data_IF_788848221348
#
_entry.id   IF_788848221348
#
_cell.length_a   1.000
_cell.length_b   1.000
_cell.length_c   1.000
_cell.angle_alpha   90.00
_cell.angle_beta   90.00
_cell.angle_gamma   90.00
#
_symmetry.space_group_name_H-M   'P 1'
#
loop_
_entity.id
_entity.type
_entity.pdbx_description
1 polymer ?
#
# COMPACT_ATOMS: atom_id res chain seq x y z
N UNK A 1 3.63 -9.83 5.66
CA UNK A 1 4.77 -10.02 5.35
C UNK A 1 5.93 -9.69 6.52
N UNK A 2 5.12 -8.74 7.02
CA UNK A 2 6.51 -8.40 8.70
C UNK A 2 7.26 -9.33 9.19
N UNK A 3 8.32 -8.94 9.51
CA UNK A 3 9.19 -9.87 10.42
C UNK A 3 10.62 -10.29 9.83
N UNK A 4 11.72 -11.33 10.06
CA UNK A 4 12.30 -11.46 9.66
C UNK A 4 12.55 -11.60 7.89
N UNK A 5 13.47 -11.05 7.21
CA UNK A 5 13.69 -11.79 5.95
C UNK A 5 15.49 -11.26 5.68
N UNK A 6 16.06 -12.76 4.62
CA UNK A 6 16.93 -12.43 4.38
C UNK A 6 17.52 -11.13 3.59
N UNK A 7 18.61 -10.37 4.10
CA UNK A 7 19.29 -9.21 3.47
C UNK A 7 20.43 -8.97 2.89
N UNK A 8 20.88 -8.50 1.98
CA UNK A 8 22.09 -8.42 1.60
C UNK A 8 21.98 -6.88 1.03
N UNK A 9 23.09 -6.13 1.72
CA UNK A 9 23.65 -4.92 1.41
C UNK A 9 25.14 -4.67 0.80
N UNK A 10 25.05 -3.96 -0.24
CA UNK A 10 26.38 -3.47 -0.79
C UNK A 10 26.23 -1.29 -0.95
N UNK A 11 27.31 -1.27 -1.15
CA UNK A 11 27.34 0.44 -1.42
C UNK A 11 27.49 0.33 -2.66
N UNK A 12 28.19 0.06 -3.34
CA UNK A 12 28.29 0.33 -4.62
C UNK A 12 27.19 -0.14 -5.31
N UNK A 13 26.33 0.40 -6.58
CA UNK A 13 25.30 -0.32 -7.48
C UNK A 13 26.32 -1.69 -7.78
N UNK A 14 26.88 -1.51 -8.58
CA UNK A 14 27.77 -3.02 -9.25
C UNK A 14 28.04 -3.77 -8.57
N UNK A 15 27.86 -3.53 -7.31
CA UNK A 15 27.91 -5.03 -6.59
C UNK A 15 27.14 -5.84 -5.82
N UNK A 16 25.60 -5.24 -6.58
CA UNK A 16 24.31 -6.22 -5.86
C UNK A 16 24.64 -7.17 -6.66
N UNK A 17 23.23 -8.33 -6.08
CA UNK A 17 23.14 -9.32 -6.27
C UNK A 17 21.99 -9.77 -7.76
N UNK A 18 22.61 -9.72 -8.82
CA UNK A 18 22.09 -9.83 -9.99
C UNK A 18 20.61 -10.65 -10.08
N UNK A 19 21.28 -11.99 -9.18
CA UNK A 19 20.05 -13.35 -9.39
C UNK A 19 19.14 -13.77 -8.24
N UNK A 20 18.82 -12.67 -7.41
CA UNK A 20 18.61 -12.37 -5.74
C UNK A 20 17.25 -12.90 -6.37
N UNK A 21 16.63 -12.62 -7.26
CA UNK A 21 15.07 -12.85 -7.63
C UNK A 21 14.98 -14.65 -7.83
N UNK A 22 15.76 -15.52 -8.24
CA UNK A 22 15.57 -16.67 -8.48
C UNK A 22 15.77 -17.54 -7.56
N UNK A 23 14.46 -18.25 -7.33
CA UNK A 23 14.30 -19.40 -6.42
C UNK A 23 15.30 -20.22 -5.84
N UNK A 24 16.53 -20.73 -6.97
CA UNK A 24 17.34 -21.28 -6.76
C UNK A 24 18.38 -21.06 -5.80
N UNK A 25 18.59 -19.71 -6.13
CA UNK A 25 19.65 -18.63 -5.60
C UNK A 25 19.89 -18.92 -3.98
N UNK A 26 20.63 -19.73 -3.78
CA UNK A 26 21.42 -19.42 -2.19
C UNK A 26 21.41 -18.56 -1.22
N UNK A 27 20.67 -18.20 -0.49
CA UNK A 27 20.87 -16.65 0.64
C UNK A 27 20.65 -17.28 2.17
N UNK A 28 20.79 -18.13 2.54
CA UNK A 28 21.14 -18.61 3.56
C UNK A 28 21.95 -18.14 4.58
N UNK A 29 23.17 -18.07 3.57
CA UNK A 29 24.32 -17.01 4.04
C UNK A 29 24.06 -15.71 4.66
N UNK A 30 23.35 -15.08 3.91
CA UNK A 30 22.36 -13.27 3.92
C UNK A 30 22.24 -13.31 5.74
N UNK A 31 22.62 -12.36 6.26
CA UNK A 31 22.02 -12.13 7.73
C UNK A 31 20.64 -11.51 7.46
N UNK A 32 20.15 -11.83 8.96
CA UNK A 32 19.07 -11.29 8.92
C UNK A 32 18.28 -9.96 8.92
N UNK A 33 17.34 -9.05 8.50
CA UNK A 33 16.89 -7.92 8.64
C UNK A 33 15.46 -7.69 9.44
N UNK A 34 15.07 -6.89 10.25
CA UNK A 34 13.75 -6.70 10.80
C UNK A 34 12.89 -5.78 9.88
N UNK A 35 11.77 -6.30 9.11
CA UNK A 35 10.97 -5.57 8.09
C UNK A 35 9.41 -5.28 8.92
N UNK A 36 8.58 -4.13 9.20
CA UNK A 36 9.13 -3.40 8.73
C UNK A 36 10.57 -2.41 9.22
N UNK A 37 11.26 -1.70 8.92
CA UNK A 37 12.77 -1.11 9.20
C UNK A 37 13.43 -0.60 8.57
N UNK A 38 14.07 0.45 8.93
CA UNK A 38 15.91 1.19 7.93
C UNK A 38 16.51 0.44 8.51
N UNK A 39 17.28 -0.21 7.08
CA UNK A 39 18.87 -0.66 7.22
C UNK A 39 19.71 -0.15 7.94
N UNK A 40 19.96 1.79 7.68
CA UNK A 40 21.20 2.13 8.49
C UNK A 40 21.07 2.05 9.83
N UNK A 41 19.49 1.86 10.96
CA UNK A 41 18.99 1.60 12.34
C UNK A 41 19.16 0.12 12.62
N UNK A 42 19.68 -0.66 11.56
CA UNK A 42 20.01 -2.20 12.07
C UNK A 42 21.63 -2.37 11.59
N UNK A 43 22.47 -1.40 11.57
CA UNK A 43 23.74 -1.83 11.07
C UNK A 43 24.36 -1.70 10.12
N UNK A 44 23.43 -1.43 8.67
CA UNK A 44 23.36 -1.21 7.52
C UNK A 44 24.20 0.03 6.71
N UNK A 45 25.20 0.04 6.71
CA UNK A 45 25.50 1.57 6.20
C UNK A 45 25.34 2.64 6.94
N UNK A 46 25.03 3.74 6.47
CA UNK A 46 25.32 5.37 7.45
C UNK A 46 23.95 5.94 7.08
N UNK A 47 23.27 6.32 8.48
CA UNK A 47 22.39 7.44 8.46
C UNK A 47 22.70 8.63 7.81
N UNK A 48 22.17 9.23 6.95
CA UNK A 48 22.43 11.20 6.57
C UNK A 48 21.34 12.08 7.19
N UNK A 49 21.77 12.75 7.63
CA UNK A 49 21.53 14.07 7.88
C UNK A 49 22.38 15.18 7.93
N UNK A 50 21.65 15.63 6.73
CA UNK A 50 22.13 16.85 5.83
C UNK A 50 21.26 17.89 5.42
N UNK A 51 21.38 19.30 5.87
CA UNK A 51 20.65 20.21 5.77
C UNK A 51 21.22 21.01 3.82
N UNK A 52 21.09 19.97 3.16
CA UNK A 52 21.40 19.83 1.86
C UNK A 52 20.41 19.34 0.84
N UNK A 53 20.06 20.34 -0.18
CA UNK A 53 19.06 19.67 -1.20
C UNK A 53 18.94 18.26 -1.32
N UNK A 54 20.35 17.34 -1.94
CA UNK A 54 20.52 16.07 -1.79
C UNK A 54 21.56 15.26 -1.42
N UNK A 55 20.87 13.83 -1.11
CA UNK A 55 21.54 13.13 -0.01
C UNK A 55 23.26 12.51 -0.72
N UNK A 56 22.81 13.05 -1.76
CA UNK A 56 24.26 11.91 -2.65
C UNK A 56 25.19 13.01 -2.91
N UNK A 57 24.76 14.35 -2.49
CA UNK A 57 25.85 15.46 -2.42
C UNK A 57 27.02 15.67 -1.50
N UNK A 58 26.66 14.67 -0.42
CA UNK A 58 27.92 14.01 0.48
C UNK A 58 27.75 12.65 0.56
N UNK A 59 28.78 12.04 0.95
CA UNK A 59 29.66 11.14 1.64
C UNK A 59 30.06 10.71 2.99
N UNK A 60 29.21 10.57 3.99
CA UNK A 60 29.11 11.17 5.29
C UNK A 60 29.00 12.55 5.47
N UNK A 61 29.91 13.26 5.96
CA UNK A 61 30.08 14.63 5.94
C UNK A 61 30.82 15.56 4.70
N UNK A 62 31.39 14.82 3.85
CA UNK A 62 32.69 15.22 2.93
C UNK A 62 31.74 15.54 1.25
N UNK A 63 32.01 16.69 1.16
CA UNK A 63 31.35 16.89 -0.20
C UNK A 63 31.46 15.42 -1.27
N UNK A 64 30.63 14.66 -2.19
CA UNK A 64 30.92 13.63 -2.64
C UNK A 64 30.30 13.95 -4.25
N UNK A 65 29.42 15.05 -4.69
CA UNK A 65 28.32 15.03 -5.56
C UNK A 65 27.87 16.61 -5.87
N UNK A 66 28.87 17.26 -5.79
CA UNK A 66 28.56 19.00 -5.95
C UNK A 66 27.71 19.79 -6.53
N UNK A 67 27.44 18.67 -8.08
CA UNK A 67 26.89 19.77 -9.08
C UNK A 67 25.63 18.65 -9.40
N UNK A 68 24.64 18.44 -8.49
CA UNK A 68 23.53 17.46 -9.42
C UNK A 68 22.86 17.38 -10.36
N UNK A 69 22.79 16.82 -10.89
CA UNK A 69 22.06 16.82 -12.67
C UNK A 69 21.02 16.19 -13.21
N UNK A 70 19.85 16.49 -12.49
CA UNK A 70 18.82 15.96 -12.54
C UNK A 70 18.59 15.14 -14.17
N UNK A 71 18.03 14.09 -14.39
CA UNK A 71 17.80 13.02 -13.83
C UNK A 71 18.95 11.87 -12.79
N UNK A 72 19.99 12.15 -13.08
CA UNK A 72 21.25 11.43 -13.01
C UNK A 72 21.51 11.98 -11.48
N UNK A 73 21.31 10.23 -10.98
CA UNK A 73 22.16 9.78 -9.43
C UNK A 73 24.04 9.05 -9.52
N UNK A 74 24.46 9.25 -8.63
CA UNK A 74 25.62 8.45 -8.77
C UNK A 74 25.64 7.17 -8.99
N UNK A 75 26.41 6.42 -9.58
CA UNK A 75 26.23 4.92 -10.19
C UNK A 75 27.73 3.99 -9.07
N UNK A 76 28.62 4.73 -8.68
CA UNK A 76 29.78 4.53 -7.72
C UNK A 76 29.22 4.17 -6.63
N UNK A 77 28.54 5.08 -5.36
CA UNK A 77 27.94 4.98 -4.47
C UNK A 77 26.57 5.22 -4.46
N UNK A 78 25.79 4.39 -4.54
CA UNK A 78 24.49 4.08 -4.68
C UNK A 78 23.88 2.41 -3.52
N UNK A 79 23.78 2.77 -2.51
CA UNK A 79 23.60 1.85 -1.51
C UNK A 79 22.30 0.62 -1.80
N UNK A 80 22.73 -0.62 -1.83
CA UNK A 80 21.72 -1.36 -2.54
C UNK A 80 21.37 -2.42 -1.55
N UNK A 81 19.85 -2.36 -0.53
CA UNK A 81 19.34 -3.55 -0.29
C UNK A 81 18.49 -4.22 -1.06
N UNK A 82 18.86 -5.76 -0.44
CA UNK A 82 18.55 -6.66 -1.63
C UNK A 82 17.79 -7.47 -0.28
N UNK A 83 16.03 -8.29 -0.46
CA UNK A 83 15.54 -9.04 0.43
C UNK A 83 14.56 -9.99 0.07
N UNK A 84 14.55 -11.05 0.70
CA UNK A 84 14.53 -12.39 0.43
C UNK A 84 13.60 -12.61 1.42
N UNK A 85 12.80 -13.36 1.49
CA UNK A 85 11.38 -13.97 2.17
C UNK A 85 10.55 -14.79 1.69
N UNK A 86 10.48 -16.14 2.31
CA UNK A 86 9.64 -17.24 1.75
C UNK A 86 8.64 -16.79 2.85
N UNK A 87 7.49 -17.60 2.10
CA UNK A 87 5.96 -17.41 2.67
C UNK A 87 4.82 -18.40 2.08
N UNK A 88 4.14 -18.85 2.92
CA UNK A 88 2.87 -19.92 2.67
C UNK A 88 1.34 -19.21 2.69
N UNK A 89 1.15 -19.62 1.22
CA UNK A 89 -0.80 -19.35 0.92
C UNK A 89 -1.24 -19.85 1.31
N UNK A 90 -2.44 -20.58 1.71
CA UNK A 90 -3.41 -21.12 2.54
C UNK A 90 -4.26 -21.37 1.15
N UNK A 91 -5.59 -22.15 1.81
CA UNK A 91 -6.23 -22.80 0.34
C UNK A 91 -7.69 -21.91 0.76
N UNK A 92 -7.92 -20.78 1.39
CA UNK A 92 -8.46 -19.90 1.87
C UNK A 92 -8.65 -18.76 1.05
N UNK A 93 -7.65 -18.76 -0.29
CA UNK A 93 -7.36 -17.65 -1.25
C UNK A 93 -7.96 -18.66 -2.55
N UNK A 94 -7.83 -19.58 -2.70
CA UNK A 94 -8.33 -20.34 -3.96
C UNK A 94 -9.67 -19.67 -4.36
N UNK A 95 -9.23 -18.94 -5.75
CA UNK A 95 -10.61 -18.71 -7.30
C UNK A 95 -10.53 -16.62 -6.58
N UNK A 96 -9.69 -16.26 -5.38
CA UNK A 96 -9.48 -15.16 -5.02
C UNK A 96 -8.49 -13.79 -5.87
N UNK A 97 -8.86 -12.88 -5.74
CA UNK A 97 -7.70 -11.74 -6.54
C UNK A 97 -6.32 -11.42 -5.49
N UNK A 98 -5.45 -11.28 -5.36
CA UNK A 98 -4.25 -11.68 -4.41
C UNK A 98 -3.48 -10.27 -4.58
N UNK A 99 -3.78 -9.39 -3.98
CA UNK A 99 -2.46 -7.78 -3.88
C UNK A 99 -1.05 -8.25 -3.15
N UNK A 100 -0.07 -7.67 -3.46
CA UNK A 100 0.56 -7.51 -2.73
C UNK A 100 0.84 -5.66 -2.20
N UNK A 101 0.72 -5.14 -1.16
CA UNK A 101 1.00 -4.03 -0.60
C UNK A 101 2.26 -3.86 0.09
N UNK A 102 3.07 -2.36 -0.61
CA UNK A 102 4.25 -1.91 0.25
C UNK A 102 3.74 -0.57 0.89
N UNK A 103 3.51 -0.06 2.06
CA UNK A 103 2.90 0.92 2.33
C UNK A 103 3.89 1.68 2.70
N UNK A 104 5.27 1.64 2.68
CA UNK A 104 5.72 3.00 2.43
C UNK A 104 7.60 1.81 2.37
N UNK A 105 7.92 2.72 1.41
CA UNK A 105 9.48 1.92 1.34
C UNK A 105 10.24 3.31 0.90
N UNK A 106 11.17 3.57 1.54
CA UNK A 106 12.42 4.33 0.76
C UNK A 106 13.31 4.17 0.16
N UNK A 107 13.58 4.79 -0.98
CA UNK A 107 14.28 4.01 -2.24
C UNK A 107 13.91 3.81 -3.54
N UNK A 108 14.25 3.75 -4.62
CA UNK A 108 13.97 2.50 -5.86
C UNK A 108 13.49 1.02 -5.57
N UNK A 109 12.29 0.41 -5.19
CA UNK A 109 12.37 -0.66 -4.87
C UNK A 109 11.40 -1.42 -6.04
N UNK A 110 12.16 -2.69 -6.53
CA UNK A 110 11.81 -3.36 -7.38
C UNK A 110 11.39 -4.85 -6.70
N UNK A 111 10.08 -5.24 -7.03
CA UNK A 111 9.41 -6.18 -6.61
C UNK A 111 9.79 -7.39 -7.37
N UNK A 112 9.73 -8.65 -7.21
CA UNK A 112 9.67 -10.12 -8.00
C UNK A 112 9.44 -10.96 -6.90
N UNK A 113 8.00 -12.09 -7.37
CA UNK A 113 7.16 -12.66 -7.11
C UNK A 113 7.39 -14.67 -7.43
N UNK A 114 8.43 -15.52 -7.08
CA UNK A 114 8.29 -16.65 -7.61
C UNK A 114 9.57 -16.38 -9.12
N UNK A 115 10.83 -15.64 -8.81
CA UNK A 115 11.59 -15.33 -9.77
C UNK A 115 10.75 -14.42 -11.14
N UNK A 116 9.38 -13.65 -10.91
CA UNK A 116 8.66 -12.81 -11.99
C UNK A 116 9.17 -11.61 -11.47
N UNK A 117 8.80 -10.82 -12.13
CA UNK A 117 8.76 -9.18 -11.92
C UNK A 117 7.54 -8.79 -11.90
N UNK A 118 7.30 -8.24 -10.75
CA UNK A 118 5.88 -7.76 -10.47
C UNK A 118 5.71 -6.11 -10.77
N UNK A 119 6.62 -5.46 -9.97
CA UNK A 119 6.59 -4.32 -10.43
C UNK A 119 7.93 -2.82 -10.23
N UNK A 120 7.74 -1.81 -9.94
CA UNK A 120 8.60 -1.14 -8.92
C UNK A 120 7.49 -0.04 -8.29
N UNK A 121 8.16 0.74 -7.35
CA UNK A 121 7.92 2.01 -6.74
C UNK A 121 9.05 2.71 -6.43
N UNK A 122 8.95 4.10 -6.57
CA UNK A 122 9.96 4.94 -6.26
C UNK A 122 9.73 5.95 -5.11
N UNK A 123 7.98 6.49 -5.02
CA UNK A 123 7.53 7.33 -4.05
C UNK A 123 7.30 6.31 -2.36
N UNK A 124 7.88 7.17 -2.23
CA UNK A 124 8.52 6.38 -0.36
C UNK A 124 7.24 6.68 0.50
N UNK A 125 6.17 7.59 0.53
CA UNK A 125 5.54 7.52 1.41
C UNK A 125 4.16 7.11 1.05
N UNK A 126 3.81 7.00 -0.01
CA UNK A 126 2.03 6.32 -0.52
C UNK A 126 2.32 4.66 -0.67
N UNK A 127 1.54 4.37 -0.68
CA UNK A 127 1.83 2.54 -0.76
C UNK A 127 1.53 1.92 -2.19
N UNK A 128 2.29 1.14 -2.84
CA UNK A 128 2.98 0.79 -3.65
C UNK A 128 2.35 -0.52 -3.60
N UNK A 129 0.59 -0.50 -4.45
CA UNK A 129 -0.14 -1.90 -4.38
C UNK A 129 0.07 -2.71 -5.96
N UNK A 130 0.11 -4.19 -6.34
CA UNK A 130 0.39 -4.66 -7.13
C UNK A 130 -0.23 -5.90 -7.19
N UNK A 131 -1.56 -6.26 -8.46
CA UNK A 131 -2.34 -8.18 -8.24
C UNK A 131 -0.76 -8.47 -8.63
N UNK A 132 -0.73 -9.68 -7.82
CA UNK A 132 0.05 -10.78 -7.94
C UNK A 132 -0.51 -12.74 -8.19
N UNK A 133 -2.00 -12.25 -8.81
CA UNK A 133 -2.80 -13.56 -8.78
C UNK A 133 -2.18 -14.10 -9.59
N UNK A 134 -1.71 -14.33 -10.56
CA UNK A 134 -0.79 -15.08 -11.45
C UNK A 134 0.47 -15.40 -11.21
N UNK A 135 0.97 -14.99 -10.37
CA UNK A 135 2.37 -15.32 -9.69
C UNK A 135 2.34 -15.96 -8.46
N UNK A 136 1.19 -16.05 -7.70
CA UNK A 136 1.18 -16.74 -6.46
C UNK A 136 0.44 -17.54 -6.69
N UNK A 137 1.19 -18.54 -5.74
CA UNK A 137 0.83 -20.21 -5.84
C UNK A 137 0.06 -20.67 -4.34
N UNK A 138 -0.67 -21.51 -4.35
CA UNK A 138 -1.12 -22.43 -3.19
C UNK A 138 0.10 -23.00 -2.43
N UNK A 139 0.64 -23.31 -1.28
CA UNK A 139 1.83 -23.69 -0.65
C UNK A 139 3.14 -22.53 -0.35
N UNK A 140 4.42 -23.06 -0.71
CA UNK A 140 5.64 -22.18 -0.50
C UNK A 140 5.70 -21.36 -1.77
N UNK A 141 5.76 -20.08 -1.38
CA UNK A 141 6.64 -19.09 -2.38
C UNK A 141 7.25 -18.16 -1.85
N UNK A 142 7.91 -17.32 -2.58
CA UNK A 142 9.10 -16.30 -2.35
C UNK A 142 8.91 -14.94 -2.99
N UNK A 143 9.19 -14.35 -1.79
CA UNK A 143 9.02 -12.86 -2.70
C UNK A 143 10.57 -12.13 -2.31
N UNK A 144 11.20 -11.25 -3.49
CA UNK A 144 12.72 -10.94 -3.17
C UNK A 144 12.39 -9.49 -3.44
N UNK A 145 12.86 -8.26 -3.09
CA UNK A 145 12.79 -6.77 -3.51
C UNK A 145 14.25 -6.70 -3.48
N UNK A 146 14.75 -5.50 -3.91
CA UNK A 146 15.48 -4.73 -3.96
C UNK A 146 15.10 -3.41 -4.38
N UNK A 147 16.13 -2.82 -3.41
CA UNK A 147 15.84 -1.21 -3.09
C UNK A 147 17.29 -0.46 -3.22
N UNK A 148 17.42 0.59 -4.45
CA UNK A 148 17.81 1.71 -4.80
C UNK A 148 18.25 2.43 -3.72
N UNK A 149 19.10 2.91 -2.96
CA UNK A 149 18.59 4.01 -2.01
C UNK A 149 18.89 5.43 -2.73
N UNK A 150 19.24 5.72 -3.44
CA UNK A 150 19.16 6.94 -4.70
C UNK A 150 18.72 6.72 -6.24
N UNK A 151 17.62 7.82 -6.57
CA UNK A 151 17.02 7.67 -7.59
C UNK A 151 16.24 8.93 -8.44
N UNK A 152 15.62 9.29 -9.19
CA UNK A 152 15.30 10.59 -9.63
C UNK A 152 14.23 10.90 -9.03
N UNK A 153 13.38 10.17 -8.04
CA UNK A 153 12.89 10.94 -7.15
C UNK A 153 13.73 11.41 -6.07
N UNK A 154 14.54 11.45 -5.62
CA UNK A 154 15.46 12.11 -4.54
C UNK A 154 15.72 13.45 -5.21
N UNK A 155 15.12 14.25 -6.21
CA UNK A 155 15.20 14.93 -6.47
C UNK A 155 13.81 16.18 -5.73
N UNK A 156 12.88 15.05 -6.12
CA UNK A 156 11.55 15.66 -5.52
C UNK A 156 11.03 15.24 -4.15
N UNK A 157 11.57 14.10 -3.36
CA UNK A 157 11.63 13.56 -1.90
C UNK A 157 12.99 14.24 -1.12
N UNK A 158 12.68 15.47 -1.64
CA UNK A 158 14.44 15.95 -0.13
C UNK A 158 13.60 17.08 0.73
N UNK A 159 12.68 16.41 1.29
CA UNK A 159 12.50 16.86 2.87
C UNK A 159 13.29 16.96 3.98
N UNK A 160 13.41 18.51 4.73
CA UNK A 160 14.50 18.29 6.07
C UNK A 160 14.34 17.21 7.05
N UNK A 161 14.49 16.01 6.68
CA UNK A 161 14.64 15.00 7.69
C UNK A 161 15.63 13.96 7.29
N UNK A 162 15.81 13.07 8.50
CA UNK A 162 16.84 11.75 8.50
C UNK A 162 16.29 10.90 6.77
N UNK A 163 17.19 10.88 6.15
CA UNK A 163 17.92 10.40 4.96
C UNK A 163 18.38 8.38 5.21
N UNK A 164 17.12 8.07 5.44
CA UNK A 164 17.42 6.42 6.06
C UNK A 164 16.49 5.44 5.00
N UNK A 165 17.12 4.23 4.71
CA UNK A 165 16.49 3.86 3.42
C UNK A 165 15.53 2.36 4.08
N UNK A 166 15.21 1.62 2.77
CA UNK A 166 14.66 0.40 3.30
C UNK A 166 12.47 0.82 3.06
N UNK A 167 12.38 -0.56 3.67
CA UNK A 167 11.10 -1.08 3.73
C UNK A 167 10.30 -0.26 5.19
N UNK A 168 9.87 0.65 5.13
CA UNK A 168 9.82 1.69 6.52
C UNK A 168 8.63 1.22 7.16
N UNK A 169 7.73 1.14 6.44
CA UNK A 169 5.92 0.47 7.04
C UNK A 169 5.59 -1.21 5.93
N UNK A 170 4.53 -1.24 6.63
CA UNK A 170 3.98 -2.91 6.82
C UNK A 170 4.48 -2.82 5.16
N UNK A 171 4.63 -4.56 4.95
CA UNK A 171 4.41 -5.27 3.77
C UNK A 171 3.53 -6.39 3.91
N UNK A 172 3.15 -6.49 2.97
CA UNK A 172 1.76 -7.50 3.34
C UNK A 172 1.09 -8.26 1.84
N UNK A 173 0.07 -9.35 2.07
CA UNK A 173 -0.29 -10.08 1.18
C UNK A 173 -1.82 -9.44 1.53
N UNK A 174 -2.99 -9.23 0.42
CA UNK A 174 -3.97 -9.48 1.14
C UNK A 174 -4.96 -10.41 -0.37
N UNK A 175 -6.11 -10.48 -0.29
CA UNK A 175 -6.98 -11.94 -0.54
C UNK A 175 -8.27 -11.09 -0.44
N UNK A 176 -9.03 -10.46 -2.50
CA UNK A 176 -10.47 -9.95 -2.45
C UNK A 176 -10.35 -11.32 -3.15
N UNK A 177 -12.64 -11.28 -3.09
CA UNK A 177 -13.43 -11.78 -4.10
C UNK A 177 -12.86 -11.29 -5.14
N UNK A 178 -13.41 -11.81 -6.70
CA UNK A 178 -12.82 -11.53 -7.98
C UNK A 178 -13.97 -10.12 -8.32
N UNK A 179 -14.80 -9.86 -8.21
CA UNK A 179 -15.84 -8.67 -7.76
C UNK A 179 -15.70 -8.44 -6.23
N UNK A 180 -15.30 -7.27 -6.08
CA UNK A 180 -14.97 -6.70 -5.12
C UNK A 180 -15.09 -4.89 -5.05
N UNK A 181 -15.38 -4.07 -3.88
CA UNK A 181 -15.62 -2.57 -3.61
C UNK A 181 -13.50 -2.32 -3.94
N UNK A 182 -13.56 -2.01 -4.79
CA UNK A 182 -11.77 -1.16 -5.39
C UNK A 182 -11.90 -0.03 -4.63
N UNK A 183 -12.94 1.04 -4.11
CA UNK A 183 -12.68 2.69 -3.57
C UNK A 183 -14.31 3.29 -3.64
N UNK A 184 -14.28 3.82 -2.31
CA UNK A 184 -15.31 4.79 -2.09
C UNK A 184 -14.78 6.26 -1.84
N UNK A 185 -15.61 6.61 -2.07
CA UNK A 185 -15.88 8.26 -1.61
C UNK A 185 -17.15 8.57 -0.84
N UNK A 186 -16.78 9.29 -0.03
CA UNK A 186 -17.94 9.55 1.09
C UNK A 186 -17.44 11.48 1.38
N UNK A 187 -18.45 11.78 1.15
CA UNK A 187 -18.68 13.25 1.98
C UNK A 187 -19.25 13.20 2.59
N UNK A 188 -19.38 14.33 3.62
CA UNK A 188 -20.28 14.60 4.80
C UNK A 188 -20.38 16.03 5.14
N UNK A 189 -20.66 17.22 3.94
CA UNK A 189 -20.73 18.19 5.07
C UNK A 189 -21.62 18.76 5.42
N UNK A 190 -22.02 19.51 6.09
CA UNK A 190 -23.29 20.46 7.34
C UNK A 190 -24.24 21.38 5.78
N UNK A 191 -25.63 21.36 6.03
CA UNK A 191 -26.10 22.21 5.30
C UNK A 191 -25.52 23.87 5.98
N UNK A 192 -26.00 24.66 5.31
CA UNK A 192 -25.86 26.12 5.28
C UNK A 192 -25.80 26.74 6.72
N UNK A 193 -26.57 26.12 7.34
CA UNK A 193 -27.05 26.58 8.63
C UNK A 193 -25.89 26.21 10.04
N UNK A 194 -25.02 24.89 8.91
CA UNK A 194 -24.39 24.02 10.22
C UNK A 194 -25.55 23.24 11.38
N UNK A 195 -26.42 22.57 10.77
CA UNK A 195 -27.12 21.97 11.83
C UNK A 195 -27.49 20.50 10.89
N UNK A 196 -27.71 20.57 10.21
CA UNK A 196 -27.94 18.85 9.43
C UNK A 196 -26.70 18.59 8.72
N UNK A 197 -26.68 17.00 8.51
CA UNK A 197 -25.43 16.36 7.78
C UNK A 197 -25.63 16.09 6.34
N UNK A 198 -25.11 16.20 5.28
CA UNK A 198 -25.49 15.72 4.16
C UNK A 198 -24.74 14.37 3.83
N UNK A 199 -25.09 13.30 3.41
CA UNK A 199 -24.34 12.05 3.36
C UNK A 199 -24.72 11.79 1.68
N UNK A 200 -23.05 12.07 0.82
CA UNK A 200 -22.58 11.37 -0.25
C UNK A 200 -21.75 10.20 -0.68
N UNK A 201 -22.49 9.37 -1.03
CA UNK A 201 -21.53 7.95 -1.04
C UNK A 201 -21.92 7.95 -2.37
N UNK A 202 -19.94 7.30 -2.93
CA UNK A 202 -19.79 6.64 -4.34
C UNK A 202 -19.19 5.90 -3.66
N UNK A 203 -19.56 4.43 -4.86
CA UNK A 203 -18.47 2.97 -4.76
C UNK A 203 -18.16 2.72 -5.41
N UNK A 204 -16.81 2.47 -6.23
CA UNK A 204 -16.07 1.90 -7.04
C UNK A 204 -16.22 0.05 -6.94
N UNK A 205 -16.64 -0.23 -8.30
CA UNK A 205 -16.86 -1.64 -7.87
C UNK A 205 -15.84 -2.51 -8.76
N UNK A 206 -14.76 -3.69 -9.01
CA UNK A 206 -13.98 -4.04 -9.85
C UNK A 206 -14.66 -5.69 -9.86
N UNK A 207 -14.68 -6.09 -10.95
CA UNK A 207 -15.40 -7.04 -11.42
C UNK A 207 -14.06 -8.12 -12.68
N UNK A 208 -13.16 -8.67 -12.12
CA UNK A 208 -12.17 -9.31 -12.78
C UNK A 208 -12.60 -10.57 -13.26
N UNK A 209 -13.95 -10.80 -13.08
CA UNK A 209 -14.45 -12.46 -13.58
C UNK A 209 -15.44 -12.38 -14.61
N UNK A 210 -15.92 -10.86 -15.18
CA UNK A 210 -16.84 -11.34 -16.29
C UNK A 210 -18.44 -11.51 -16.20
N UNK A 211 -18.83 -11.45 -14.63
CA UNK A 211 -19.60 -12.26 -14.23
C UNK A 211 -20.72 -11.31 -14.28
N UNK A 212 -21.59 -11.45 -14.82
CA UNK A 212 -22.77 -10.22 -15.83
C UNK A 212 -24.45 -10.84 -14.49
N UNK A 213 -24.09 -11.06 -13.71
CA UNK A 213 -25.02 -11.38 -12.43
C UNK A 213 -24.94 -10.42 -11.67
N UNK A 214 -26.09 -9.70 -11.38
CA UNK A 214 -25.96 -8.87 -10.48
C UNK A 214 -26.28 -9.02 -8.96
N UNK A 215 -25.60 -8.05 -9.06
CA UNK A 215 -25.58 -7.35 -7.42
C UNK A 215 -26.23 -6.38 -6.41
N UNK A 216 -26.31 -6.48 -5.23
CA UNK A 216 -26.64 -5.32 -4.17
C UNK A 216 -25.69 -4.67 -3.88
N UNK A 217 -25.18 -3.46 -3.79
CA UNK A 217 -24.56 -2.09 -2.66
C UNK A 217 -25.56 -1.73 -2.14
N UNK A 218 -24.98 -2.21 -0.47
CA UNK A 218 -25.55 -1.41 0.56
C UNK A 218 -24.60 -0.71 1.23
N UNK A 219 -25.03 0.90 2.32
CA UNK A 219 -24.35 0.70 3.23
C UNK A 219 -25.69 1.02 4.62
N UNK A 220 -25.05 1.16 5.73
CA UNK A 220 -25.37 1.47 6.77
C UNK A 220 -24.37 2.77 7.48
N UNK A 221 -25.00 3.99 8.25
CA UNK A 221 -24.47 4.48 8.91
C UNK A 221 -25.28 4.62 10.40
N UNK A 222 -23.97 3.77 11.25
CA UNK A 222 -24.17 4.36 12.64
C UNK A 222 -23.21 5.13 13.41
N UNK A 223 -24.33 5.69 14.89
CA UNK A 223 -23.84 6.25 15.52
C UNK A 223 -22.92 6.11 16.15
N UNK A 224 -22.27 6.52 17.47
CA UNK A 224 -21.51 6.08 18.61
C UNK A 224 -21.88 5.30 19.61
N UNK A 225 -23.27 4.67 19.24
CA UNK A 225 -23.86 3.79 20.18
C UNK A 225 -24.14 2.51 19.33
N UNK A 226 -23.25 2.32 17.99
CA UNK A 226 -23.67 1.64 17.00
C UNK A 226 -25.61 1.37 16.61
N UNK A 227 -26.07 2.45 16.68
CA UNK A 227 -27.25 2.02 16.29
C UNK A 227 -27.41 2.71 14.97
N UNK A 228 -28.54 2.13 14.03
CA UNK A 228 -28.37 2.80 13.07
C UNK A 228 -29.18 4.12 12.80
N UNK A 229 -28.23 4.71 11.72
CA UNK A 229 -29.15 6.12 11.88
C UNK A 229 -29.77 6.28 10.28
N UNK A 230 -29.21 5.62 9.50
CA UNK A 230 -30.03 5.13 8.31
C UNK A 230 -29.22 4.47 7.30
N UNK A 231 -29.69 3.85 6.30
CA UNK A 231 -29.22 3.23 5.43
C UNK A 231 -29.37 2.89 3.98
N UNK A 232 -29.18 2.67 3.28
CA UNK A 232 -29.70 2.54 1.63
C UNK A 232 -29.12 1.02 1.07
N UNK A 233 -29.67 0.45 -0.16
CA UNK A 233 -28.91 -0.13 -0.61
C UNK A 233 -29.65 -0.29 -2.72
N UNK A 234 -28.57 -0.43 -3.80
CA UNK A 234 -29.17 -0.26 -4.78
C UNK A 234 -29.14 -1.49 -5.53
N UNK A 235 -29.33 -2.35 -6.57
CA UNK A 235 -29.00 -3.23 -7.38
C UNK A 235 -28.18 -2.17 -8.36
N UNK A 236 -26.75 -3.56 -8.82
CA UNK A 236 -25.99 -3.30 -9.57
C UNK A 236 -26.12 -4.59 -10.75
N UNK A 237 -26.35 -4.02 -11.98
CA UNK A 237 -26.07 -4.57 -13.15
C UNK A 237 -24.45 -4.93 -13.02
N UNK A 238 -24.04 -6.10 -13.52
CA UNK A 238 -22.90 -6.94 -13.75
C UNK A 238 -21.64 -6.30 -14.53
N UNK A 239 -21.77 -5.17 -15.24
CA UNK A 239 -21.13 -4.45 -15.94
C UNK A 239 -20.67 -3.21 -15.77
N UNK A 240 -21.79 -2.55 -14.90
CA UNK A 240 -21.81 -1.29 -13.77
C UNK A 240 -20.50 -1.09 -12.84
N UNK A 241 -19.56 -0.74 -12.96
CA UNK A 241 -18.07 -0.56 -12.33
C UNK A 241 -18.57 0.53 -11.26
N UNK A 242 -19.53 1.57 -10.90
CA UNK A 242 -19.48 2.61 -9.96
C UNK A 242 -20.81 2.91 -9.60
N UNK A 243 -21.06 3.02 -8.43
CA UNK A 243 -22.97 3.23 -8.15
C UNK A 243 -22.37 4.81 -6.98
N UNK A 244 -23.67 5.81 -7.54
CA UNK A 244 -23.78 6.99 -6.52
C UNK A 244 -25.04 6.72 -5.70
N UNK A 245 -25.04 6.66 -4.54
CA UNK A 245 -26.06 6.61 -3.51
C UNK A 245 -26.77 7.84 -3.77
N UNK A 246 -28.26 8.27 -4.00
CA UNK A 246 -28.74 9.85 -3.55
C UNK A 246 -28.05 10.41 -2.34
N UNK A 247 -27.84 11.92 -2.34
CA UNK A 247 -27.34 12.23 -1.24
C UNK A 247 -29.17 12.76 0.06
N UNK A 248 -28.35 12.05 1.39
CA UNK A 248 -29.38 11.85 2.30
C UNK A 248 -28.87 13.04 3.59
N UNK A 249 -29.84 13.95 3.50
CA UNK A 249 -29.58 15.10 4.48
C UNK A 249 -30.10 14.32 6.25
N UNK A 250 -29.29 14.40 6.84
CA UNK A 250 -29.24 13.90 8.32
C UNK A 250 -29.35 14.82 9.31
N UNK A 251 -30.86 14.84 9.72
CA UNK A 251 -31.29 16.15 11.13
C UNK A 251 -30.68 16.16 12.28
N UNK A 252 -29.94 16.90 12.51
CA UNK A 252 -29.53 17.05 14.44
C UNK A 252 -28.41 15.83 14.67
N UNK A 253 -27.25 16.19 13.47
CA UNK A 253 -25.86 15.58 13.77
C UNK A 253 -25.13 15.45 14.28
N UNK A 254 -24.70 14.98 15.28
CA UNK A 254 -23.30 15.30 16.16
C UNK A 254 -22.30 15.72 15.72
N UNK A 255 -21.63 17.11 15.45
CA UNK A 255 -20.72 17.41 15.12
C UNK A 255 -19.07 16.81 15.58
N UNK A 256 -18.27 16.58 14.65
CA UNK A 256 -17.28 16.38 15.02
C UNK A 256 -16.39 17.67 15.48
N UNK A 257 -15.70 17.91 16.68
CA UNK A 257 -14.88 19.29 17.08
C UNK A 257 -13.77 18.28 17.44
N UNK A 258 -13.13 19.03 17.68
CA UNK A 258 -11.38 18.67 18.48
C UNK A 258 -11.81 18.44 19.95
N UNK A 259 -12.73 19.20 20.79
CA UNK A 259 -13.04 19.21 21.89
C UNK A 259 -14.74 17.96 21.88
N UNK A 260 -14.98 17.91 20.84
CA UNK A 260 -16.04 16.68 20.97
C UNK A 260 -15.80 16.32 19.88
N UNK A 261 -15.12 14.88 19.88
CA UNK A 261 -15.02 14.49 18.06
C UNK A 261 -15.69 13.19 18.10
N UNK A 262 -17.09 13.59 17.70
CA UNK A 262 -17.98 12.75 17.47
C UNK A 262 -17.86 12.06 16.06
N UNK A 263 -17.86 10.83 16.08
CA UNK A 263 -17.50 10.07 14.71
C UNK A 263 -18.81 9.47 14.62
N UNK A 264 -19.47 9.32 13.27
CA UNK A 264 -20.23 7.74 12.97
C UNK A 264 -19.24 6.43 12.17
N UNK A 265 -19.90 5.81 12.23
CA UNK A 265 -19.08 4.33 11.40
C UNK A 265 -20.29 4.18 10.45
N UNK A 266 -19.82 4.40 9.35
CA UNK A 266 -20.15 4.02 7.39
C UNK A 266 -19.86 2.75 7.48
N UNK A 267 -20.95 1.67 7.26
CA UNK A 267 -20.59 0.42 6.54
C UNK A 267 -20.91 0.33 5.30
N UNK A 268 -20.14 -0.14 4.25
CA UNK A 268 -20.43 -0.78 3.13
C UNK A 268 -20.48 -2.08 3.18
N UNK A 269 -21.06 -2.87 2.46
CA UNK A 269 -21.74 -4.08 1.61
C UNK A 269 -21.80 -3.97 -0.10
N UNK A 270 -20.95 -5.32 -0.10
CA UNK A 270 -21.65 -5.88 -1.69
C UNK A 270 -22.14 -7.26 -0.80
N UNK A 271 -23.39 -7.54 -1.78
CA UNK A 271 -23.69 -8.93 -1.43
C UNK A 271 -24.51 -9.14 -3.24
N UNK A 272 -24.37 -10.89 -2.96
CA UNK A 272 -25.39 -11.15 -4.09
C UNK A 272 -27.04 -10.93 -3.99
N UNK A 273 -27.34 -11.22 -5.06
CA UNK A 273 -29.07 -11.15 -4.96
C UNK A 273 -30.21 -12.01 -4.03
N UNK A 274 -29.47 -13.17 -3.48
CA UNK A 274 -30.02 -13.41 -2.34
C UNK A 274 -29.48 -13.66 -1.03
N UNK A 275 -28.78 -12.25 -0.81
CA UNK A 275 -28.66 -11.81 0.58
C UNK A 275 -27.04 -11.99 1.15
N UNK A 276 -26.21 -13.09 0.13
CA UNK A 276 -25.13 -13.16 0.73
C UNK A 276 -24.02 -12.28 0.80
N UNK A 277 -23.43 -11.75 1.50
CA UNK A 277 -22.36 -10.64 1.67
C UNK A 277 -21.30 -11.35 0.85
N UNK A 278 -20.39 -11.10 0.29
CA UNK A 278 -19.34 -11.22 -1.20
C UNK A 278 -18.25 -10.42 -0.02
N UNK A 279 -18.49 -9.12 0.59
CA UNK A 279 -17.53 -8.39 1.21
C UNK A 279 -17.76 -7.32 1.55
N UNK A 280 -17.48 -7.00 2.58
CA UNK A 280 -17.87 -5.20 3.58
C UNK A 280 -16.72 -4.97 4.38
N UNK A 281 -16.94 -3.27 3.85
CA UNK A 281 -15.82 -2.39 4.56
C UNK A 281 -16.47 -1.42 5.04
N UNK A 282 -15.26 -0.73 5.89
CA UNK A 282 -16.27 0.16 6.96
C UNK A 282 -14.96 1.61 6.91
N UNK A 283 -15.37 2.87 7.35
CA UNK A 283 -14.68 3.61 7.69
C UNK A 283 -15.60 4.52 9.00
N UNK A 284 -14.73 5.60 9.68
CA UNK A 284 -15.68 6.50 10.36
C UNK A 284 -15.68 8.11 9.98
#
# INVERSE_FOLDING_TARGET
>A
LNGKWKFNYVENFADRPTDFMNVRTEVNRWPDINVPGNWELQGFGTPIYVNQPYEFCSKGYEPYWDKPNPPYVPKDWNPTGTYRRDFVVGNDWDGKEIFLSADGMRGAAFYYMNGKFVGMSKDAKTPARFNVTAMVKKGKNMIAIQVHRFSDANYLECQDFWRISGIERDIYLYATPKIHIADFKVETPLDPYYKDGILQLKVKLTNESDIKSPYVVSYRLLDDQDQQVTQSSTRVEGDQNEVEFTKKTLRGVKHWTAETPNLYTLVISLKRTNGEVIEATSCK
#
